data_IF_470096751699
#
_entry.id   IF_470096751699
#
_cell.length_a   1.000
_cell.length_b   1.000
_cell.length_c   1.000
_cell.angle_alpha   90.00
_cell.angle_beta   90.00
_cell.angle_gamma   90.00
#
_symmetry.space_group_name_H-M   'P 1'
#
loop_
_entity.id
_entity.type
_entity.pdbx_description
1 polymer ?
#
# COMPACT_ATOMS: atom_id res chain seq x y z
N UNK A 1 -18.32 7.31 -31.09
CA UNK A 1 -17.21 7.26 -30.30
C UNK A 1 -16.98 6.95 -29.21
N UNK A 2 -16.76 5.90 -28.48
CA UNK A 2 -16.46 5.25 -27.09
C UNK A 2 -14.98 6.10 -26.64
N UNK A 3 -15.08 6.90 -25.70
CA UNK A 3 -14.04 7.47 -24.87
C UNK A 3 -13.43 5.83 -24.62
N UNK A 4 -12.05 5.66 -24.98
CA UNK A 4 -10.83 4.64 -24.41
C UNK A 4 -10.97 5.27 -23.08
N UNK A 5 -11.65 4.73 -22.18
CA UNK A 5 -11.20 4.94 -20.50
C UNK A 5 -10.25 4.44 -20.53
N UNK A 6 -8.68 4.81 -20.17
CA UNK A 6 -7.50 4.52 -19.84
C UNK A 6 -7.72 3.70 -18.58
N UNK A 7 -7.70 2.67 -18.64
CA UNK A 7 -7.79 2.00 -17.13
C UNK A 7 -6.76 2.57 -16.51
N UNK A 8 -6.98 2.60 -14.70
CA UNK A 8 -5.67 2.91 -14.20
C UNK A 8 -4.87 1.65 -14.24
N UNK A 9 -3.91 1.43 -14.39
CA UNK A 9 -3.05 0.21 -14.48
C UNK A 9 -1.31 0.52 -13.67
N UNK A 10 -0.82 -0.30 -12.94
CA UNK A 10 0.26 0.50 -12.17
C UNK A 10 1.51 0.71 -13.55
N UNK A 11 1.60 -0.18 -14.45
CA UNK A 11 2.67 -0.04 -15.62
C UNK A 11 2.07 1.67 -16.42
N UNK A 12 0.73 2.32 -16.28
CA UNK A 12 0.68 3.53 -16.91
C UNK A 12 1.17 4.48 -15.69
N UNK A 13 1.60 4.03 -14.35
CA UNK A 13 1.83 4.69 -13.02
C UNK A 13 3.48 4.89 -13.39
N UNK A 14 3.65 4.17 -13.40
CA UNK A 14 5.67 3.90 -13.04
C UNK A 14 5.36 4.91 -14.48
N UNK A 15 5.34 4.39 -15.82
CA UNK A 15 5.89 5.44 -17.24
C UNK A 15 5.50 6.80 -16.73
N UNK A 16 4.59 7.50 -15.87
CA UNK A 16 4.01 8.43 -16.25
C UNK A 16 5.16 9.80 -14.92
N UNK A 17 5.07 8.35 -13.38
CA UNK A 17 5.74 9.26 -12.40
C UNK A 17 6.83 8.45 -11.65
N UNK A 18 7.13 7.30 -12.14
CA UNK A 18 8.04 6.13 -11.41
C UNK A 18 9.30 5.44 -12.19
N UNK A 19 10.70 5.57 -11.22
CA UNK A 19 11.15 4.70 -11.93
C UNK A 19 11.05 3.39 -12.30
N UNK A 20 10.69 2.91 -11.30
CA UNK A 20 10.06 1.31 -10.98
C UNK A 20 8.73 1.00 -10.28
N UNK A 21 8.35 -0.52 -10.77
CA UNK A 21 7.66 -0.72 -9.59
C UNK A 21 7.46 -0.78 -8.68
N UNK A 22 8.54 -0.94 -8.27
CA UNK A 22 9.14 -1.13 -6.22
C UNK A 22 8.75 0.22 -5.94
N UNK A 23 9.25 1.65 -6.52
CA UNK A 23 9.41 2.91 -6.07
C UNK A 23 7.51 3.29 -6.24
N UNK A 24 6.49 2.62 -7.18
CA UNK A 24 5.47 3.23 -7.14
C UNK A 24 4.99 2.39 -5.50
N UNK A 25 5.08 1.23 -5.26
CA UNK A 25 4.74 0.69 -4.16
C UNK A 25 5.11 1.52 -3.12
N UNK A 26 6.84 1.47 -2.64
CA UNK A 26 6.88 2.42 -1.85
C UNK A 26 6.27 3.64 -1.60
N UNK A 27 6.09 4.66 -2.32
CA UNK A 27 5.52 5.72 -2.33
C UNK A 27 4.07 5.36 -2.19
N UNK A 28 2.76 4.67 -2.77
CA UNK A 28 1.67 4.46 -2.36
C UNK A 28 1.86 4.12 -0.95
N UNK A 29 2.76 3.13 -0.39
CA UNK A 29 2.61 2.56 1.32
C UNK A 29 2.52 3.86 1.78
N UNK A 30 3.42 5.08 1.63
CA UNK A 30 3.91 6.31 2.15
C UNK A 30 2.83 7.17 1.84
N UNK A 31 1.62 7.13 1.17
CA UNK A 31 0.52 8.04 0.89
C UNK A 31 -0.53 7.28 2.08
N UNK A 32 -0.29 6.04 2.01
CA UNK A 32 -1.55 5.12 2.68
C UNK A 32 -1.33 5.28 3.87
N UNK A 33 -0.03 5.03 4.41
CA UNK A 33 0.40 5.64 5.74
C UNK A 33 -0.36 6.91 6.62
N UNK A 34 0.25 8.05 5.67
CA UNK A 34 -0.26 9.47 5.81
C UNK A 34 -1.55 9.28 6.20
N UNK A 35 -2.36 9.23 5.36
CA UNK A 35 -3.62 8.74 5.24
C UNK A 35 -4.20 8.13 6.43
N UNK A 36 -3.67 6.91 6.62
CA UNK A 36 -4.15 6.44 8.18
C UNK A 36 -3.78 7.21 9.33
N UNK A 37 -2.63 7.65 8.92
CA UNK A 37 -2.30 8.49 10.46
C UNK A 37 -2.70 9.40 10.86
N UNK A 38 -2.91 10.41 10.05
CA UNK A 38 -3.99 11.94 9.61
C UNK A 38 -5.20 11.67 9.49
N UNK A 39 -5.74 10.93 9.61
CA UNK A 39 -7.27 10.42 9.59
C UNK A 39 -7.89 11.16 8.39
N UNK A 40 -7.09 11.29 7.43
CA UNK A 40 -7.24 12.47 6.34
C UNK A 40 -8.52 11.16 5.36
N UNK A 41 -9.75 11.97 4.76
CA UNK A 41 -10.51 11.47 3.54
C UNK A 41 -9.95 11.79 2.69
N UNK A 42 -10.20 10.64 1.50
CA UNK A 42 -9.68 10.12 0.18
C UNK A 42 -10.45 11.58 -0.79
N UNK A 43 -9.23 12.46 -1.14
CA UNK A 43 -9.51 13.54 -2.27
C UNK A 43 -9.78 12.85 -3.61
N UNK A 44 -10.26 12.06 -3.95
CA UNK A 44 -10.55 11.22 -4.74
C UNK A 44 -12.01 10.41 -4.77
N UNK A 45 -12.89 10.75 -5.02
CA UNK A 45 -14.36 10.46 -4.52
C UNK A 45 -14.30 9.00 -6.04
N UNK A 46 -14.46 7.63 -5.46
CA UNK A 46 -14.58 6.41 -6.49
C UNK A 46 -15.83 5.50 -5.73
N UNK A 47 -16.26 5.19 -6.88
CA UNK A 47 -17.48 3.77 -6.34
C UNK A 47 -17.03 2.91 -5.54
N UNK A 48 -15.69 2.89 -5.63
CA UNK A 48 -14.76 1.61 -4.70
C UNK A 48 -14.48 2.08 -3.66
N UNK A 49 -14.74 1.52 -2.81
CA UNK A 49 -14.02 1.45 -1.09
C UNK A 49 -13.24 0.92 -0.79
N UNK A 50 -12.00 0.45 -1.77
CA UNK A 50 -11.07 -0.19 -1.63
C UNK A 50 -9.66 0.71 -1.63
N UNK A 51 -9.18 0.88 -0.14
CA UNK A 51 -8.38 1.78 0.26
C UNK A 51 -6.98 1.64 -0.76
N UNK A 52 -6.59 1.20 -0.95
CA UNK A 52 -4.97 0.79 -2.28
C UNK A 52 -5.49 1.18 -3.75
N UNK A 53 -7.10 0.97 -4.13
CA UNK A 53 -7.43 1.18 -5.15
C UNK A 53 -7.44 3.19 -4.91
N UNK A 54 -8.03 3.68 -3.95
CA UNK A 54 -7.88 5.27 -3.79
C UNK A 54 -6.79 5.71 -3.52
N UNK A 55 -5.62 5.15 -2.99
CA UNK A 55 -4.64 5.91 -2.75
C UNK A 55 -4.10 5.79 -4.79
N UNK A 56 -3.80 4.59 -5.27
CA UNK A 56 -3.40 4.47 -6.78
C UNK A 56 -4.39 5.83 -7.75
N UNK A 57 -5.81 6.30 -7.11
CA UNK A 57 -6.31 7.03 -7.82
C UNK A 57 -5.74 8.51 -7.54
N UNK A 58 -5.86 8.49 -6.33
CA UNK A 58 -4.88 9.89 -6.06
C UNK A 58 -3.97 10.27 -6.73
N UNK A 59 -2.57 9.32 -6.67
CA UNK A 59 -1.75 9.01 -7.11
C UNK A 59 -1.98 9.56 -8.62
N UNK A 60 -2.80 8.75 -9.50
CA UNK A 60 -2.83 9.02 -10.71
C UNK A 60 -3.63 10.84 -11.46
N UNK A 61 -4.54 11.19 -10.14
CA UNK A 61 -5.26 12.42 -10.08
C UNK A 61 -3.85 13.67 -9.87
N UNK A 62 -2.84 13.24 -9.01
CA UNK A 62 -1.56 14.27 -8.76
C UNK A 62 -2.52 15.14 -7.66
N UNK A 63 -2.89 14.26 -6.94
CA UNK A 63 -4.14 14.23 -5.16
C UNK A 63 -2.93 14.10 -4.38
N UNK A 64 -2.44 13.06 -4.25
CA UNK A 64 -1.44 12.17 -3.27
C UNK A 64 -0.85 13.60 -3.18
N UNK A 65 -1.51 14.16 -2.28
CA UNK A 65 -1.03 15.28 -0.69
C UNK A 65 -0.41 14.40 0.10
N UNK A 66 1.33 14.25 -0.40
CA UNK A 66 2.10 13.30 0.57
C UNK A 66 3.25 14.20 1.06
N UNK A 67 3.44 14.86 1.87
CA UNK A 67 5.16 15.00 2.10
C UNK A 67 5.64 13.98 2.57
N UNK A 68 6.56 13.30 1.91
CA UNK A 68 7.58 12.50 2.18
C UNK A 68 8.47 13.08 3.77
N UNK A 69 7.63 11.88 4.97
CA UNK A 69 8.52 12.26 6.04
C UNK A 69 10.16 11.75 5.64
N UNK A 70 10.52 12.85 6.23
CA UNK A 70 11.75 12.98 5.78
C UNK A 70 12.81 11.49 6.25
N UNK A 71 13.41 10.52 5.72
CA UNK A 71 13.66 9.25 6.62
C UNK A 71 15.09 10.01 7.28
N UNK A 72 14.98 10.18 8.28
CA UNK A 72 15.96 10.62 9.34
C UNK A 72 16.79 9.21 9.73
N UNK A 73 18.06 8.49 9.02
CA UNK A 73 18.53 7.63 8.36
C UNK A 73 18.76 6.69 10.10
N UNK A 74 17.95 7.55 11.04
CA UNK A 74 18.30 6.68 12.39
C UNK A 74 17.10 5.47 13.20
N UNK A 75 17.65 4.06 12.58
CA UNK A 75 16.94 3.00 13.30
C UNK A 75 15.94 2.50 12.37
N UNK A 76 16.16 1.35 11.91
CA UNK A 76 15.98 0.27 11.51
C UNK A 76 16.96 -0.39 12.29
N UNK A 77 16.77 -0.56 13.45
CA UNK A 77 17.56 -1.45 14.52
C UNK A 77 16.23 -2.71 13.88
N UNK A 78 17.06 -3.53 13.16
CA UNK A 78 16.49 -5.12 13.09
C UNK A 78 15.73 -5.92 14.16
N UNK A 79 14.38 -5.86 14.69
CA UNK A 79 13.84 -6.57 15.63
C UNK A 79 13.78 -7.56 15.43
N UNK A 80 15.08 -8.57 14.96
CA UNK A 80 15.34 -9.82 14.81
C UNK A 80 14.58 -10.85 16.05
N UNK A 81 13.37 -10.36 16.40
CA UNK A 81 12.57 -11.19 17.60
C UNK A 81 12.76 -12.60 17.20
N UNK A 82 13.95 -13.64 18.08
CA UNK A 82 13.70 -14.65 18.08
C UNK A 82 12.05 -15.32 17.92
N UNK A 83 11.63 -15.69 17.37
CA UNK A 83 9.80 -16.18 17.50
C UNK A 83 10.29 -17.75 17.85
N UNK A 84 10.51 -17.60 19.26
CA UNK A 84 10.40 -18.62 20.05
C UNK A 84 9.12 -19.83 20.21
N UNK A 85 8.74 -19.74 19.20
CA UNK A 85 7.25 -20.31 18.52
C UNK A 85 7.50 -21.72 19.23
N UNK A 86 6.93 -21.78 20.52
CA UNK A 86 6.91 -23.44 21.03
C UNK A 86 6.17 -24.14 19.67
N UNK A 87 6.82 -25.29 19.28
CA UNK A 87 6.15 -26.47 17.98
C UNK A 87 4.88 -26.69 18.62
N UNK A 88 4.05 -26.17 17.74
CA UNK A 88 2.52 -26.40 17.76
C UNK A 88 2.10 -28.23 17.07
N UNK A 89 2.20 -28.66 18.17
CA UNK A 89 1.94 -30.06 18.02
C UNK A 89 0.43 -30.38 16.95
N UNK A 90 0.83 -30.98 15.78
CA UNK A 90 -0.07 -31.03 14.32
C UNK A 90 -0.93 -32.40 14.46
N UNK A 91 -0.40 -33.34 15.39
CA UNK A 91 -0.82 -34.33 15.34
C UNK A 91 -1.77 -35.13 16.37
N UNK A 92 -3.23 -34.09 16.50
CA UNK A 92 -4.52 -34.37 17.42
C UNK A 92 -5.36 -33.70 17.12
N UNK A 93 -5.70 -34.15 15.95
CA UNK A 93 -7.42 -33.59 15.17
C UNK A 93 -7.34 -34.97 14.51
N UNK A 94 -7.86 -35.95 15.40
CA UNK A 94 -8.50 -37.08 14.87
C UNK A 94 -9.37 -37.08 15.36
N UNK A 95 -10.71 -36.29 14.47
CA UNK A 95 -12.13 -37.31 14.68
C UNK A 95 -12.87 -38.17 15.31
N UNK A 96 -14.24 -37.32 15.44
CA UNK A 96 -15.03 -37.61 16.13
C UNK A 96 -15.64 -38.92 15.38
N UNK A 97 -15.79 -39.73 16.20
CA UNK A 97 -17.32 -40.69 16.19
C UNK A 97 -18.03 -41.14 17.56
#
# INVERSE_FOLDING_TARGET
>A
MGKRTISLTNEKLVADRFESLFELVNYAIGVATDKIVSGRETYVTTDVRNTAYQVLREIEEGKDLFEPIAEDEEELEENNGEIEGEPVDLESTEAAV
#
